data_IF_777910576238
#
_entry.id   IF_777910576238
#
_cell.length_a   1.000
_cell.length_b   1.000
_cell.length_c   1.000
_cell.angle_alpha   90.00
_cell.angle_beta   90.00
_cell.angle_gamma   90.00
#
_symmetry.space_group_name_H-M   'P 1'
#
loop_
_entity.id
_entity.type
_entity.pdbx_description
1 polymer ?
#
# COMPACT_ATOMS: atom_id res chain seq x y z
N UNK A 1 0.33 -0.82 -9.97
CA UNK A 1 -0.78 0.34 -10.13
C UNK A 1 -0.83 1.11 -9.12
N UNK A 2 -1.11 0.65 -8.32
CA UNK A 2 -1.24 1.80 -7.30
C UNK A 2 0.37 1.75 -6.29
N UNK A 3 1.02 0.88 -5.82
CA UNK A 3 2.45 1.43 -5.99
C UNK A 3 2.71 2.13 -6.94
N UNK A 4 3.01 2.07 -8.06
CA UNK A 4 4.11 2.86 -9.07
C UNK A 4 3.31 3.95 -8.74
N UNK A 5 2.14 4.37 -8.44
CA UNK A 5 1.36 5.84 -8.04
C UNK A 5 1.65 6.26 -7.29
N UNK A 6 1.80 5.85 -5.96
CA UNK A 6 2.25 6.23 -4.71
C UNK A 6 3.36 6.78 -4.92
N UNK A 7 4.46 5.90 -5.40
CA UNK A 7 5.96 5.93 -5.51
C UNK A 7 6.46 7.31 -6.39
N UNK A 8 5.36 7.09 -7.41
CA UNK A 8 5.73 8.72 -8.49
C UNK A 8 5.27 9.99 -7.65
N UNK A 9 4.32 9.80 -7.09
CA UNK A 9 3.96 11.21 -5.94
C UNK A 9 4.62 11.25 -5.06
N UNK A 10 5.37 10.51 -4.27
CA UNK A 10 6.56 10.77 -3.27
C UNK A 10 7.86 11.20 -4.22
N UNK A 11 8.33 10.69 -5.54
CA UNK A 11 9.37 11.51 -5.79
C UNK A 11 9.13 12.73 -6.61
N UNK A 12 7.52 13.05 -6.69
CA UNK A 12 7.53 14.78 -7.20
C UNK A 12 6.62 15.72 -5.71
N UNK A 13 6.99 14.80 -4.54
CA UNK A 13 6.19 15.74 -3.60
C UNK A 13 5.55 15.98 -3.40
N UNK A 14 4.25 15.17 -4.04
CA UNK A 14 2.58 15.61 -4.60
C UNK A 14 2.01 14.51 -4.07
N UNK A 15 1.94 14.51 -2.15
CA UNK A 15 1.40 13.33 -1.86
C UNK A 15 0.37 14.30 -0.97
N UNK A 16 -0.89 14.46 -0.95
CA UNK A 16 -1.82 15.07 -0.57
C UNK A 16 -2.40 14.45 0.61
N UNK A 17 -2.88 14.86 1.90
CA UNK A 17 -2.84 14.62 3.07
C UNK A 17 -4.97 14.75 3.58
N UNK A 18 -5.52 14.01 3.57
CA UNK A 18 -7.08 14.36 3.99
C UNK A 18 -7.06 14.30 5.52
N UNK A 19 -8.11 14.83 6.21
CA UNK A 19 -8.11 14.62 7.41
C UNK A 19 -9.46 13.78 7.88
N UNK A 20 -9.14 12.90 8.79
CA UNK A 20 -10.10 11.96 9.29
C UNK A 20 -11.29 13.30 10.08
N UNK A 21 -12.46 12.74 9.62
CA UNK A 21 -14.01 13.12 10.33
C UNK A 21 -13.82 12.97 11.78
N UNK A 22 -13.44 11.42 12.13
CA UNK A 22 -13.26 10.88 13.02
C UNK A 22 -11.94 10.32 13.84
N UNK A 23 -10.92 10.80 13.97
CA UNK A 23 -9.69 10.60 14.53
C UNK A 23 -9.48 9.36 14.87
N UNK A 24 -9.21 8.25 15.03
CA UNK A 24 -8.87 6.69 15.19
C UNK A 24 -7.46 6.83 16.30
N UNK A 25 -7.68 6.13 17.20
CA UNK A 25 -6.57 5.68 18.46
C UNK A 25 -6.12 4.90 18.36
N UNK A 26 -4.94 3.94 18.07
CA UNK A 26 -4.08 3.16 18.01
C UNK A 26 -3.40 2.93 19.08
N UNK A 27 -3.44 1.73 20.06
CA UNK A 27 -2.94 1.66 21.27
C UNK A 27 -1.61 0.74 21.16
N UNK A 28 -0.36 1.18 21.50
CA UNK A 28 1.13 0.67 20.75
C UNK A 28 1.54 -0.23 21.57
N UNK A 29 2.18 -1.09 21.40
CA UNK A 29 2.59 -1.77 22.38
C UNK A 29 4.28 -1.49 22.34
N UNK A 30 5.29 -1.85 22.89
CA UNK A 30 6.58 -1.21 23.32
C UNK A 30 7.54 -1.26 22.03
N UNK A 31 7.10 -2.52 21.30
CA UNK A 31 7.88 -3.10 20.00
C UNK A 31 7.32 -1.80 18.98
N UNK A 32 6.06 -1.62 18.54
CA UNK A 32 5.38 -0.87 17.80
C UNK A 32 5.22 0.59 17.91
N UNK A 33 5.91 1.14 19.21
CA UNK A 33 6.30 2.38 19.55
C UNK A 33 7.67 2.32 19.12
N UNK A 34 8.86 2.09 19.00
CA UNK A 34 9.85 1.78 18.51
C UNK A 34 9.82 1.52 17.03
N UNK A 35 9.09 1.39 16.13
CA UNK A 35 8.68 0.98 15.06
C UNK A 35 8.11 2.52 14.51
N UNK A 36 7.30 2.73 14.96
CA UNK A 36 6.45 4.35 14.85
C UNK A 36 7.33 5.00 14.53
N UNK A 37 8.52 5.21 15.54
CA UNK A 37 9.70 6.57 15.58
C UNK A 37 10.52 5.92 14.78
N UNK A 38 10.83 4.92 14.13
CA UNK A 38 11.12 4.57 12.89
C UNK A 38 10.47 5.22 11.02
N UNK A 39 9.65 5.29 11.44
CA UNK A 39 9.16 5.19 9.93
C UNK A 39 7.87 6.31 10.29
N UNK A 40 7.86 7.09 11.30
CA UNK A 40 7.33 8.43 11.37
C UNK A 40 7.63 9.67 10.52
N UNK A 41 8.71 10.06 9.94
CA UNK A 41 9.02 11.24 8.70
C UNK A 41 8.56 10.35 7.58
N UNK A 42 8.74 9.18 6.98
CA UNK A 42 7.92 8.26 5.76
C UNK A 42 6.60 7.94 5.56
N UNK A 43 6.30 8.20 6.97
CA UNK A 43 4.68 8.36 6.73
C UNK A 43 3.79 9.28 6.83
N UNK A 44 4.41 10.66 7.51
CA UNK A 44 4.50 11.84 7.18
C UNK A 44 4.71 12.40 5.31
N UNK A 45 5.67 11.81 4.86
CA UNK A 45 6.15 11.97 3.93
C UNK A 45 4.76 11.34 2.64
N UNK A 46 4.44 10.51 3.55
CA UNK A 46 3.35 9.25 2.36
C UNK A 46 2.12 10.24 2.75
N UNK A 47 1.71 11.32 3.56
CA UNK A 47 0.38 11.89 3.98
C UNK A 47 -0.27 11.41 5.13
N UNK A 48 0.53 10.72 6.09
CA UNK A 48 -0.27 10.47 7.20
C UNK A 48 -0.16 11.78 8.08
N UNK A 49 -0.92 12.01 8.93
CA UNK A 49 -1.19 12.66 10.31
C UNK A 49 -1.28 12.08 11.07
N UNK A 50 -0.10 11.76 12.26
CA UNK A 50 -0.11 11.18 13.34
C UNK A 50 0.17 11.77 14.43
N UNK A 51 -0.46 11.79 15.56
CA UNK A 51 -0.01 12.11 16.44
C UNK A 51 0.25 11.38 17.89
N UNK A 52 1.02 11.29 18.65
CA UNK A 52 1.06 10.61 20.09
C UNK A 52 0.96 11.21 21.34
N UNK A 53 -0.73 11.08 21.98
CA UNK A 53 -0.99 11.41 23.17
C UNK A 53 -0.59 10.38 24.08
N UNK A 54 0.25 10.76 25.39
CA UNK A 54 0.66 9.79 26.04
C UNK A 54 1.80 9.33 25.90
N UNK A 55 2.26 7.88 26.38
CA UNK A 55 2.92 7.19 26.17
C UNK A 55 2.28 6.06 25.16
N UNK A 56 1.71 5.56 24.84
CA UNK A 56 1.18 4.47 24.11
C UNK A 56 0.07 4.93 23.39
N UNK A 57 -0.51 6.22 22.80
CA UNK A 57 -1.67 6.24 22.15
C UNK A 57 -1.06 6.98 20.80
N UNK A 58 -1.14 6.00 19.86
CA UNK A 58 -1.40 6.78 18.74
C UNK A 58 -2.63 7.45 17.91
N UNK A 59 -2.57 8.86 17.94
CA UNK A 59 -3.94 9.51 17.14
C UNK A 59 -3.78 9.35 15.79
N UNK A 60 -4.68 8.82 14.74
CA UNK A 60 -4.83 8.84 13.57
C UNK A 60 -5.69 10.27 13.24
N UNK A 61 -5.26 11.21 12.47
CA UNK A 61 -5.63 12.44 12.32
C UNK A 61 -5.84 12.35 10.89
N UNK A 62 -4.96 11.80 9.98
CA UNK A 62 -4.96 12.02 8.36
C UNK A 62 -4.56 11.19 7.95
N UNK A 63 -5.23 11.14 6.68
CA UNK A 63 -4.53 10.10 5.98
C UNK A 63 -4.19 10.29 4.48
N UNK A 64 -3.03 9.58 3.33
CA UNK A 64 -3.40 9.88 1.87
C UNK A 64 -4.68 9.95 1.29
N UNK A 65 -4.85 10.86 0.44
CA UNK A 65 -5.67 11.09 -0.43
C UNK A 65 -6.60 9.76 -1.03
N UNK A 66 -5.46 8.65 -1.16
CA UNK A 66 -5.71 7.60 -2.30
C UNK A 66 -6.62 6.32 -1.50
N UNK A 67 -6.52 6.44 0.11
CA UNK A 67 -6.70 5.99 1.33
C UNK A 67 -8.54 6.74 1.75
N UNK A 68 -9.47 5.82 2.06
CA UNK A 68 -10.58 6.01 2.34
C UNK A 68 -10.52 5.74 4.31
N UNK A 69 -11.14 6.88 4.75
CA UNK A 69 -11.21 7.12 6.28
C UNK A 69 -11.14 5.63 7.09
N UNK A 70 -12.12 4.43 6.60
CA UNK A 70 -12.03 3.65 7.14
C UNK A 70 -11.04 2.30 7.01
N UNK A 71 -9.95 2.76 5.95
CA UNK A 71 -8.77 2.06 5.86
C UNK A 71 -7.58 2.85 7.13
N UNK A 72 -8.19 3.44 7.75
CA UNK A 72 -7.03 4.53 8.20
C UNK A 72 -6.06 2.85 9.41
N UNK A 73 -7.03 2.97 10.45
CA UNK A 73 -6.33 1.73 11.34
C UNK A 73 -5.85 0.58 10.94
N UNK A 74 -6.65 0.26 9.84
CA UNK A 74 -6.04 -1.24 8.99
C UNK A 74 -4.83 -1.46 8.76
N UNK A 75 -4.62 -0.16 8.45
CA UNK A 75 -3.50 0.07 7.14
C UNK A 75 -2.23 0.53 8.20
N UNK A 76 -2.10 1.00 9.16
CA UNK A 76 -1.43 1.31 10.31
C UNK A 76 -0.84 -0.43 11.21
N UNK A 77 -1.86 -0.76 11.65
CA UNK A 77 -2.37 -2.41 12.01
C UNK A 77 -0.96 -3.10 11.34
N UNK A 78 -1.92 -3.13 9.92
CA UNK A 78 -1.30 -4.09 8.68
C UNK A 78 0.17 -3.70 8.44
N UNK A 79 1.25 -2.51 8.56
CA UNK A 79 2.04 -2.13 8.74
C UNK A 79 3.29 -2.33 9.67
N UNK A 80 3.03 -2.60 11.27
CA UNK A 80 3.27 -2.63 12.30
C UNK A 80 3.32 -4.27 12.27
N UNK A 81 2.35 -5.03 12.02
CA UNK A 81 2.44 -6.50 11.76
C UNK A 81 3.70 -7.05 11.12
N UNK A 82 3.28 -6.38 9.73
CA UNK A 82 4.32 -6.57 8.98
C UNK A 82 6.04 -6.62 9.52
N UNK A 83 5.83 -5.56 9.95
CA UNK A 83 7.12 -5.10 10.36
C UNK A 83 8.04 -5.94 11.68
N UNK A 84 7.28 -5.95 12.56
CA UNK A 84 7.19 -7.19 13.46
C UNK A 84 7.70 -8.46 13.05
N UNK A 85 6.96 -9.29 12.30
CA UNK A 85 6.97 -10.26 11.64
C UNK A 85 7.83 -10.16 10.82
N UNK A 86 8.19 -10.03 9.42
CA UNK A 86 9.30 -10.09 8.40
C UNK A 86 10.53 -9.28 8.52
N UNK A 87 11.83 -9.71 9.01
CA UNK A 87 13.09 -9.53 9.20
C UNK A 87 13.54 -9.49 7.85
N UNK A 88 13.14 -9.77 6.68
CA UNK A 88 14.02 -10.15 4.91
C UNK A 88 12.93 -8.15 4.54
N UNK A 89 12.14 -7.56 5.26
CA UNK A 89 11.55 -6.19 4.92
C UNK A 89 12.51 -5.03 4.93
N UNK A 90 13.80 -5.72 5.80
CA UNK A 90 14.61 -4.30 6.36
C UNK A 90 15.59 -4.28 5.37
N UNK A 91 15.22 -4.72 3.85
CA UNK A 91 15.91 -4.74 2.96
C UNK A 91 15.49 -3.49 1.99
N UNK A 92 13.98 -2.70 2.09
CA UNK A 92 13.19 -2.23 1.64
C UNK A 92 13.48 -0.61 2.09
N UNK A 93 13.68 0.07 1.64
CA UNK A 93 13.02 1.78 1.97
C UNK A 93 12.11 2.08 3.06
N UNK A 94 11.85 2.72 3.98
CA UNK A 94 10.49 3.36 4.89
C UNK A 94 9.26 2.99 4.06
N UNK A 95 10.09 4.38 3.10
CA UNK A 95 8.69 4.52 1.69
C UNK A 95 8.36 3.29 1.37
N UNK A 96 8.95 2.80 0.60
CA UNK A 96 8.88 1.30 0.13
C UNK A 96 8.03 0.37 0.88
N UNK A 97 8.23 0.63 2.17
CA UNK A 97 7.22 -1.04 3.13
C UNK A 97 5.90 0.00 3.17
N UNK A 98 5.83 1.35 3.72
CA UNK A 98 4.58 1.96 3.39
C UNK A 98 3.57 2.03 2.21
N UNK A 99 4.14 2.09 1.40
CA UNK A 99 3.44 2.04 0.06
C UNK A 99 3.53 1.02 -0.68
N UNK A 100 3.77 -0.47 -0.68
CA UNK A 100 3.55 -1.78 -0.34
C UNK A 100 2.40 -1.91 0.41
N UNK A 101 2.07 -1.44 1.75
CA UNK A 101 0.96 -1.72 2.63
C UNK A 101 -0.39 -0.81 2.57
N UNK A 102 -0.18 0.23 2.10
CA UNK A 102 -0.85 0.82 1.60
C UNK A 102 -1.84 0.30 0.65
N UNK A 103 -1.46 -0.25 -0.67
CA UNK A 103 -1.30 -0.80 -1.99
C UNK A 103 -1.91 -1.96 -1.48
N UNK A 104 -1.60 -2.44 -0.87
CA UNK A 104 -2.19 -4.11 -0.35
C UNK A 104 -3.79 -3.70 0.19
N UNK A 105 -3.31 -2.91 1.07
CA UNK A 105 -4.81 -2.45 1.99
C UNK A 105 -6.03 -2.11 0.78
N UNK A 106 -5.48 -0.79 0.07
CA UNK A 106 -6.56 -0.39 -0.72
C UNK A 106 -6.38 -1.09 -2.10
N UNK A 107 -5.88 -2.16 -2.70
CA UNK A 107 -6.42 -2.80 -3.75
C UNK A 107 -7.84 -3.44 -4.39
N UNK A 108 -8.17 -3.71 -4.82
CA UNK A 108 -9.40 -4.68 -5.09
C UNK A 108 -9.46 -5.92 -5.26
N UNK A 109 -10.07 -6.23 -3.93
CA UNK A 109 -10.39 -7.52 -3.41
C UNK A 109 -10.63 -8.73 -4.35
N UNK A 110 -9.98 -10.00 -4.36
CA UNK A 110 -9.99 -11.16 -5.32
C UNK A 110 -11.84 -11.61 -4.94
N UNK A 111 -12.13 -11.03 -6.36
CA UNK A 111 -13.95 -11.57 -6.07
C UNK A 111 -14.65 -11.11 -6.32
N UNK A 112 -14.24 -9.31 -5.96
CA UNK A 112 -15.23 -8.08 -6.16
C UNK A 112 -15.98 -7.90 -7.37
N UNK A 113 -17.03 -7.77 -7.76
CA UNK A 113 -17.80 -7.67 -9.03
C UNK A 113 -17.15 -6.42 -9.71
N UNK A 114 -16.69 -6.25 -10.81
CA UNK A 114 -16.30 -5.13 -11.57
C UNK A 114 -17.12 -4.72 -12.81
N UNK A 115 -17.77 -3.89 -13.20
CA UNK A 115 -18.31 -3.56 -14.35
C UNK A 115 -16.88 -3.84 -15.81
N UNK A 116 -17.20 -3.86 -16.86
CA UNK A 116 -16.91 -4.15 -18.29
C UNK A 116 -15.46 -2.72 -18.13
N UNK A 117 -15.98 -1.26 -17.82
CA UNK A 117 -15.20 -0.46 -18.30
C UNK A 117 -14.15 -0.28 -16.88
N UNK A 118 -14.71 -0.63 -15.80
CA UNK A 118 -13.37 -0.64 -14.55
C UNK A 118 -12.57 -1.64 -14.72
N UNK A 119 -13.17 -2.86 -15.69
CA UNK A 119 -12.07 -4.25 -15.97
C UNK A 119 -11.31 -3.64 -17.25
N UNK A 120 -11.21 -2.80 -17.78
CA UNK A 120 -10.56 -2.14 -18.92
C UNK A 120 -9.88 -1.04 -18.39
N UNK A 121 -10.25 -0.31 -17.32
CA UNK A 121 -9.34 1.31 -16.86
C UNK A 121 -8.13 0.04 -16.11
N UNK A 122 -8.57 -0.99 -15.88
CA UNK A 122 -7.30 -1.86 -14.31
C UNK A 122 -6.20 -1.85 -15.43
N UNK A 123 -6.90 -2.61 -16.53
CA UNK A 123 -5.67 -3.30 -17.73
C UNK A 123 -5.12 -2.35 -18.14
N UNK A 124 -5.30 -1.40 -18.70
CA UNK A 124 -4.90 -0.28 -19.22
C UNK A 124 -4.06 0.68 -18.30
N UNK A 125 -4.18 1.03 -17.05
CA UNK A 125 -3.28 0.95 -16.06
C UNK A 125 -2.59 0.44 -16.16
N UNK A 126 -2.25 -1.26 -16.12
CA UNK A 126 -1.40 -2.11 -15.58
C UNK A 126 -0.44 -1.91 -16.83
N UNK A 127 -1.06 -1.33 -18.11
CA UNK A 127 -0.33 -1.47 -19.13
C UNK A 127 0.75 -0.08 -19.34
N UNK A 128 0.69 0.80 -18.22
CA UNK A 128 0.46 2.04 -18.19
C UNK A 128 1.91 2.57 -17.10
N UNK A 129 2.36 1.22 -16.45
CA UNK A 129 3.08 0.95 -15.37
C UNK A 129 4.29 1.13 -15.78
N UNK A 130 5.41 0.93 -15.39
CA UNK A 130 6.83 0.46 -15.77
C UNK A 130 6.93 -0.61 -15.40
N UNK A 131 6.71 -1.19 -14.55
CA UNK A 131 6.88 -2.64 -14.36
C UNK A 131 5.04 -3.20 -14.59
N UNK A 132 5.35 -4.41 -15.15
CA UNK A 132 4.16 -4.73 -15.93
C UNK A 132 4.18 -6.60 -15.24
N UNK A 133 5.23 -6.83 -15.37
CA UNK A 133 5.40 -8.31 -14.93
C UNK A 133 4.88 -8.66 -13.48
N UNK A 134 6.04 -7.91 -12.79
CA UNK A 134 5.83 -7.96 -11.35
C UNK A 134 5.50 -7.35 -10.63
N UNK A 135 4.68 -7.87 -9.33
CA UNK A 135 3.96 -7.05 -8.30
C UNK A 135 5.68 -6.46 -7.78
N UNK A 136 5.27 -5.37 -6.41
CA UNK A 136 6.22 -5.41 -5.65
C UNK A 136 6.41 -6.31 -4.33
N UNK A 137 5.28 -7.08 -4.62
CA UNK A 137 5.68 -8.38 -3.35
C UNK A 137 6.73 -9.56 -4.53
N UNK A 138 7.45 -9.15 -5.79
CA UNK A 138 7.77 -10.14 -6.70
C UNK A 138 6.91 -11.31 -6.83
N UNK A 139 5.64 -11.21 -7.07
CA UNK A 139 4.48 -11.84 -7.62
C UNK A 139 4.22 -11.76 -8.95
N UNK A 140 4.32 -12.93 -10.30
CA UNK A 140 3.89 -12.49 -11.24
C UNK A 140 2.28 -11.79 -11.34
N UNK A 141 2.16 -10.96 -12.76
CA UNK A 141 0.77 -10.21 -12.95
C UNK A 141 0.28 -10.58 -13.86
N UNK A 142 1.45 -10.90 -15.19
CA UNK A 142 1.01 -11.47 -16.46
C UNK A 142 1.51 -12.16 -16.92
N UNK A 143 1.20 -13.40 -17.51
CA UNK A 143 1.52 -14.55 -17.95
C UNK A 143 1.55 -14.61 -19.58
N UNK A 144 1.79 -14.79 -20.44
CA UNK A 144 1.97 -14.83 -22.01
C UNK A 144 1.67 -16.46 -22.28
N UNK A 145 0.94 -16.50 -22.79
CA UNK A 145 0.66 -17.89 -23.63
C UNK A 145 0.92 -17.45 -25.56
N UNK A 146 1.81 -18.24 -26.19
CA UNK A 146 2.02 -18.28 -27.24
C UNK A 146 0.94 -19.12 -27.97
N UNK A 147 0.67 -18.14 -29.46
CA UNK A 147 -0.72 -19.56 -29.78
C UNK A 147 -0.30 -21.01 -30.08
N UNK A 148 1.13 -21.10 -30.97
CA UNK A 148 1.91 -22.37 -30.33
C UNK A 148 1.36 -23.38 -29.27
N UNK A 149 1.99 -22.67 -27.81
CA UNK A 149 1.91 -23.13 -27.04
C UNK A 149 0.29 -23.45 -26.35
N UNK A 150 -0.62 -22.58 -26.81
CA UNK A 150 -1.89 -23.27 -26.76
C UNK A 150 -2.41 -24.33 -27.31
N UNK A 151 -1.82 -24.65 -28.60
CA UNK A 151 -2.03 -25.24 -30.06
C UNK A 151 -1.59 -26.48 -29.09
N UNK A 152 -0.37 -26.92 -28.92
CA UNK A 152 0.48 -27.87 -28.16
C UNK A 152 -0.57 -28.16 -26.77
N UNK A 153 -1.13 -27.51 -26.24
CA UNK A 153 -1.73 -28.57 -24.71
C UNK A 153 -3.09 -29.13 -25.57
N UNK A 154 -3.40 -29.08 -26.53
CA UNK A 154 -4.74 -30.04 -27.44
C UNK A 154 -4.33 -30.94 -28.07
N UNK A 155 -3.20 -31.29 -28.50
CA UNK A 155 -2.24 -32.44 -29.41
C UNK A 155 -1.73 -33.23 -28.44
#
# INVERSE_FOLDING_TARGET
IIYEKLMEKITKADISSQQLIFPENFVLTESQKLIFFELKNALTEMGFRLEIEGIFNLKIIGVPTICSDSQAFKIIEDLFDEFENDPKKKSFSNGDLIAMSISKSTSIKKGSFLEKEEQKKIVNNLFNCKEQLLSPFQQKILYSITKSELQNKFL
#
